data_IF_908880303217
#
_entry.id   IF_908880303217
#
_cell.length_a   1.000
_cell.length_b   1.000
_cell.length_c   1.000
_cell.angle_alpha   90.00
_cell.angle_beta   90.00
_cell.angle_gamma   90.00
#
_symmetry.space_group_name_H-M   'P 1'
#
loop_
_entity.id
_entity.type
_entity.pdbx_description
1 polymer ?
#
# COMPACT_ATOMS: atom_id res chain seq x y z
N UNK A 1 -6.96 22.36 1.51
CA UNK A 1 -7.92 21.63 1.22
C UNK A 1 -8.50 22.54 0.43
N UNK A 2 -8.70 24.22 0.11
CA UNK A 2 -9.00 25.08 -0.80
C UNK A 2 -8.94 24.29 -2.23
N UNK A 3 -8.06 23.37 -2.86
CA UNK A 3 -7.70 22.88 -4.30
C UNK A 3 -8.67 21.83 -4.25
N UNK A 4 -8.64 21.20 -3.10
CA UNK A 4 -9.63 19.70 -3.67
C UNK A 4 -10.80 20.24 -3.04
N UNK A 5 -11.64 21.33 -2.65
CA UNK A 5 -13.07 21.81 -2.36
C UNK A 5 -14.01 21.81 -3.71
N UNK A 6 -14.95 21.23 -3.08
CA UNK A 6 -15.76 20.38 -4.49
C UNK A 6 -15.30 19.35 -4.74
N UNK A 7 -14.42 18.56 -4.51
CA UNK A 7 -14.34 16.40 -5.05
C UNK A 7 -14.11 16.10 -3.21
N UNK A 8 -14.65 16.47 -2.29
CA UNK A 8 -14.40 15.66 -0.96
C UNK A 8 -15.14 14.33 -1.10
N UNK A 9 -16.67 14.73 -1.79
CA UNK A 9 -17.47 13.29 -1.84
C UNK A 9 -16.82 12.24 -3.03
N UNK A 10 -15.51 12.26 -4.00
CA UNK A 10 -15.13 11.09 -4.63
C UNK A 10 -13.83 10.91 -3.81
N UNK A 11 -13.05 11.54 -2.87
CA UNK A 11 -11.69 11.41 -2.15
C UNK A 11 -11.64 10.47 -0.89
N UNK A 12 -11.44 9.33 -0.92
CA UNK A 12 -11.59 8.46 0.58
C UNK A 12 -9.90 8.57 0.84
N UNK A 13 -8.72 8.94 0.35
CA UNK A 13 -7.36 9.58 0.99
C UNK A 13 -6.55 10.19 0.49
N UNK A 14 -6.10 10.79 1.30
CA UNK A 14 -4.89 11.69 0.92
C UNK A 14 -4.05 11.64 1.69
N UNK A 15 -2.76 11.71 1.09
CA UNK A 15 -0.88 11.58 1.20
C UNK A 15 -0.53 12.95 1.26
N UNK A 16 -0.11 13.37 2.66
CA UNK A 16 0.64 14.16 2.66
C UNK A 16 1.95 13.95 4.00
N UNK A 17 2.81 14.97 4.07
CA UNK A 17 3.80 15.00 4.61
C UNK A 17 3.52 16.51 5.74
N UNK A 18 3.81 15.42 7.57
CA UNK A 18 3.19 16.24 8.61
C UNK A 18 4.26 17.56 9.09
N UNK A 19 5.42 17.25 8.57
CA UNK A 19 6.27 17.95 9.28
C UNK A 19 6.06 19.27 8.20
N UNK A 20 5.49 19.68 7.22
CA UNK A 20 5.73 21.03 6.69
C UNK A 20 4.21 21.99 6.89
N UNK A 21 4.46 23.48 7.38
CA UNK A 21 4.15 24.07 7.74
C UNK A 21 2.34 24.09 7.51
N UNK A 22 1.37 24.39 8.70
CA UNK A 22 0.60 24.28 8.37
C UNK A 22 -0.35 22.83 7.95
N UNK A 23 0.10 21.73 8.12
CA UNK A 23 -0.22 20.22 8.33
C UNK A 23 -1.14 20.11 8.76
N UNK A 24 -0.91 20.35 10.38
CA UNK A 24 -2.36 20.09 11.47
C UNK A 24 -3.39 20.24 11.17
N UNK A 25 -3.73 21.79 10.53
CA UNK A 25 -5.51 22.26 10.14
C UNK A 25 -5.44 21.27 9.07
N UNK A 26 -4.85 21.17 8.03
CA UNK A 26 -5.22 20.49 6.82
C UNK A 26 -5.42 18.66 7.07
N UNK A 27 -4.50 18.42 8.22
CA UNK A 27 -5.15 17.19 8.51
C UNK A 27 -6.63 16.95 9.55
N UNK A 28 -6.37 17.71 9.85
CA UNK A 28 -7.95 18.16 10.77
C UNK A 28 -9.39 17.78 10.30
N UNK A 29 -9.01 19.32 8.92
CA UNK A 29 -10.15 19.21 7.82
C UNK A 29 -10.27 18.52 7.00
N UNK A 30 -9.46 17.48 6.40
CA UNK A 30 -8.88 16.42 6.17
C UNK A 30 -9.89 15.15 7.40
N UNK A 31 -9.86 15.22 8.00
CA UNK A 31 -11.16 13.78 9.23
C UNK A 31 -11.83 14.05 9.30
N UNK A 32 -12.39 15.55 9.10
CA UNK A 32 -13.95 16.49 9.62
C UNK A 32 -14.23 15.87 8.47
N UNK A 33 -14.35 15.64 7.01
CA UNK A 33 -15.02 15.34 6.16
C UNK A 33 -14.32 13.84 5.78
N UNK A 34 -14.26 12.83 7.02
CA UNK A 34 -14.00 11.66 6.79
C UNK A 34 -13.17 11.34 5.80
N UNK A 35 -12.11 11.76 5.53
CA UNK A 35 -10.90 11.47 4.43
C UNK A 35 -10.24 10.97 5.35
N UNK A 36 -9.37 9.87 5.09
CA UNK A 36 -8.40 9.42 5.33
C UNK A 36 -6.70 10.00 5.20
N UNK A 37 -6.42 10.22 6.35
CA UNK A 37 -4.81 10.77 5.84
C UNK A 37 -3.81 9.73 6.24
N UNK A 38 -3.17 9.49 5.00
CA UNK A 38 -2.17 8.64 4.84
C UNK A 38 -0.25 9.53 5.25
N UNK A 39 0.65 9.83 5.53
CA UNK A 39 2.07 9.95 5.68
C UNK A 39 2.66 9.77 4.93
N UNK A 40 3.11 10.15 3.89
CA UNK A 40 4.18 9.91 2.96
C UNK A 40 4.98 11.30 2.19
N UNK A 41 5.79 10.80 1.47
CA UNK A 41 7.05 11.76 1.02
C UNK A 41 7.38 12.64 1.91
N UNK A 42 7.76 12.48 3.00
CA UNK A 42 8.34 13.07 4.29
C UNK A 42 9.20 12.85 4.99
N UNK A 43 10.02 13.75 5.15
CA UNK A 43 11.07 14.00 6.23
C UNK A 43 10.74 13.96 7.44
N UNK A 44 9.73 13.61 8.32
CA UNK A 44 9.16 13.59 10.00
C UNK A 44 10.35 12.58 10.72
N UNK A 45 10.75 13.29 11.86
CA UNK A 45 11.13 12.74 12.34
C UNK A 45 9.81 12.13 13.44
N UNK A 46 10.53 10.82 14.47
CA UNK A 46 9.84 9.79 14.97
C UNK A 46 8.62 10.83 15.51
N UNK A 47 9.22 11.67 16.41
CA UNK A 47 7.78 12.79 17.10
C UNK A 47 7.43 13.87 16.20
N UNK A 48 7.41 13.28 15.02
CA UNK A 48 6.78 14.69 14.16
C UNK A 48 5.41 13.22 14.16
N UNK A 49 6.07 12.47 13.59
CA UNK A 49 5.20 11.56 12.71
C UNK A 49 4.14 10.73 14.01
N UNK A 50 4.70 10.57 15.16
CA UNK A 50 3.83 10.44 16.49
C UNK A 50 2.40 10.94 16.30
N UNK A 51 3.20 12.56 16.76
CA UNK A 51 2.19 13.74 16.88
C UNK A 51 1.11 13.48 15.81
N UNK A 52 1.31 13.30 14.59
CA UNK A 52 0.55 12.89 13.23
C UNK A 52 -0.40 12.37 13.62
N UNK A 53 -0.22 11.03 13.98
CA UNK A 53 -0.73 9.95 14.01
C UNK A 53 -1.58 9.69 15.45
N UNK A 54 -1.10 10.62 16.27
CA UNK A 54 -2.24 11.07 17.77
C UNK A 54 -3.20 11.63 17.13
N UNK A 55 -2.77 12.96 16.03
CA UNK A 55 -3.77 13.47 15.66
C UNK A 55 -4.39 13.13 14.49
N UNK A 56 -4.44 12.06 13.84
CA UNK A 56 -4.93 10.97 13.59
C UNK A 56 -4.91 10.60 11.92
N UNK A 57 -3.58 10.64 11.93
CA UNK A 57 -3.31 10.35 10.81
C UNK A 57 -2.82 8.68 10.62
N UNK A 58 -3.61 7.66 9.75
CA UNK A 58 -4.16 6.91 9.90
C UNK A 58 -3.48 5.40 9.04
N UNK A 59 -2.25 6.12 8.24
CA UNK A 59 -1.86 5.49 7.39
C UNK A 59 0.02 5.94 7.11
N UNK A 60 0.74 5.45 6.71
CA UNK A 60 1.96 5.42 5.78
C UNK A 60 1.85 4.96 4.37
N UNK A 61 2.36 5.98 3.72
CA UNK A 61 2.42 5.12 2.31
C UNK A 61 3.42 4.91 2.09
N UNK A 62 3.50 3.61 1.04
CA UNK A 62 4.99 2.81 0.51
C UNK A 62 5.82 2.83 1.51
N UNK A 63 5.41 2.47 2.56
CA UNK A 63 6.75 2.15 3.78
C UNK A 63 8.03 2.01 3.45
N UNK A 64 9.22 2.56 3.57
CA UNK A 64 10.05 2.65 3.44
C UNK A 64 10.94 3.43 2.06
N UNK A 65 9.51 4.31 1.48
CA UNK A 65 9.71 5.06 0.06
C UNK A 65 9.96 6.42 0.17
N UNK A 66 10.61 7.65 0.03
CA UNK A 66 10.57 8.73 0.00
C UNK A 66 10.27 8.99 1.40
N UNK A 67 10.86 8.42 2.43
CA UNK A 67 10.95 8.41 3.61
C UNK A 67 12.27 7.82 4.42
N UNK A 68 12.98 8.86 5.56
CA UNK A 68 14.05 8.31 6.35
C UNK A 68 14.08 6.85 6.83
N UNK A 69 15.55 6.38 6.99
CA UNK A 69 15.40 4.81 6.87
C UNK A 69 14.94 4.67 7.99
N UNK A 70 14.64 2.78 8.78
CA UNK A 70 14.49 2.68 10.19
C UNK A 70 15.94 2.51 10.52
N UNK A 71 16.65 3.76 11.05
CA UNK A 71 17.52 3.76 12.03
C UNK A 71 17.74 3.91 13.33
N UNK A 72 18.56 3.11 13.85
CA UNK A 72 18.74 3.28 15.27
C UNK A 72 18.65 3.75 16.06
N UNK A 73 18.94 5.09 16.15
CA UNK A 73 19.34 6.57 16.82
C UNK A 73 18.25 7.70 16.00
N UNK A 74 17.62 7.35 15.06
CA UNK A 74 16.65 7.94 14.14
C UNK A 74 15.92 7.27 13.47
N UNK A 75 14.48 6.79 14.37
CA UNK A 75 13.80 5.79 14.05
C UNK A 75 12.57 5.90 12.76
N UNK A 76 12.44 7.21 12.59
CA UNK A 76 11.14 8.03 11.64
C UNK A 76 10.13 7.40 11.98
N UNK A 77 9.29 7.90 10.87
CA UNK A 77 7.54 7.56 10.64
C UNK A 77 7.63 5.90 11.23
N UNK A 78 8.63 4.74 10.52
CA UNK A 78 8.74 3.64 10.83
C UNK A 78 8.36 3.38 12.29
N UNK A 79 8.90 3.26 12.81
CA UNK A 79 9.51 2.90 14.22
C UNK A 79 8.04 3.48 14.67
N UNK A 80 7.67 4.83 15.02
CA UNK A 80 6.75 5.15 15.26
C UNK A 80 4.97 4.65 15.10
N UNK A 81 4.98 4.29 13.41
CA UNK A 81 3.87 3.61 12.70
C UNK A 81 3.81 2.47 13.72
N UNK A 82 4.44 1.08 13.28
CA UNK A 82 4.99 0.30 14.25
C UNK A 82 4.55 0.13 16.17
N UNK A 83 5.15 1.26 16.94
CA UNK A 83 4.65 1.50 18.18
C UNK A 83 2.92 1.79 18.16
N UNK A 84 3.02 2.55 17.67
CA UNK A 84 1.37 3.11 17.50
C UNK A 84 0.34 2.42 17.69
N UNK A 85 0.82 0.83 16.69
CA UNK A 85 -0.30 -0.85 16.54
C UNK A 85 -1.86 -0.21 15.57
N UNK A 86 -2.15 0.63 15.27
CA UNK A 86 -3.53 0.85 14.87
C UNK A 86 -2.88 1.37 13.35
N UNK A 87 -1.58 1.99 13.27
CA UNK A 87 -1.19 2.89 12.01
C UNK A 87 -1.17 1.73 10.80
N UNK A 88 -2.07 1.93 9.70
CA UNK A 88 -1.71 1.21 8.37
C UNK A 88 -0.08 1.62 7.91
N UNK A 89 0.37 0.12 7.25
CA UNK A 89 1.94 0.67 6.62
C UNK A 89 1.62 0.22 4.78
N UNK A 90 1.48 1.09 3.97
CA UNK A 90 1.38 0.89 2.30
C UNK A 90 2.78 0.34 2.20
N UNK A 91 2.32 -1.23 1.21
CA UNK A 91 4.02 -2.04 1.37
C UNK A 91 3.82 -2.32 -0.68
N UNK A 92 5.06 -1.95 -0.63
CA UNK A 92 5.40 -2.21 -2.46
C UNK A 92 6.16 -3.54 -1.94
N UNK A 93 5.56 -4.81 -2.42
CA UNK A 93 6.53 -6.26 -2.55
C UNK A 93 6.92 -6.42 -4.12
N UNK A 94 7.31 -5.70 -4.38
CA UNK A 94 8.05 -5.67 -6.14
C UNK A 94 9.36 -6.56 -6.10
N UNK A 95 9.93 -6.15 -4.73
CA UNK A 95 11.45 -6.62 -4.13
C UNK A 95 12.58 -5.81 -5.17
N UNK A 96 12.01 -4.37 -5.38
CA UNK A 96 12.82 -3.62 -6.64
C UNK A 96 13.25 -2.06 -4.95
N UNK A 97 11.61 -1.78 -4.91
CA UNK A 97 11.56 -0.39 -4.32
C UNK A 97 11.61 -1.00 -2.42
N UNK A 98 11.25 -2.25 -2.22
CA UNK A 98 11.73 -3.05 -0.89
C UNK A 98 12.08 -4.50 -1.50
N UNK A 99 13.48 -4.67 -0.19
CA UNK A 99 13.88 -5.67 -0.60
C UNK A 99 12.79 -6.83 0.63
N UNK A 100 13.33 -8.22 -0.16
CA UNK A 100 12.29 -9.27 0.42
C UNK A 100 12.30 -9.61 2.08
N UNK A 101 13.41 -9.34 2.41
CA UNK A 101 13.52 -9.53 3.67
C UNK A 101 13.19 -8.41 4.72
N UNK A 102 13.00 -7.28 4.25
CA UNK A 102 12.78 -5.82 4.65
C UNK A 102 10.94 -6.36 4.77
N UNK A 103 10.38 -6.55 3.59
CA UNK A 103 9.34 -6.69 3.59
C UNK A 103 8.54 -7.44 4.37
N UNK A 104 9.49 -8.69 4.54
CA UNK A 104 9.18 -9.79 5.68
C UNK A 104 9.54 -9.41 7.08
N UNK A 105 10.42 -8.57 7.05
CA UNK A 105 10.70 -7.84 8.59
C UNK A 105 9.84 -6.99 8.95
N UNK A 106 9.12 -6.03 8.16
CA UNK A 106 7.85 -5.17 8.29
C UNK A 106 6.47 -6.07 8.14
N UNK A 107 6.24 -7.19 8.37
CA UNK A 107 5.28 -8.24 8.39
C UNK A 107 5.14 -8.56 9.26
N UNK A 108 6.20 -9.07 10.28
CA UNK A 108 6.73 -9.43 11.13
C UNK A 108 6.50 -8.73 12.55
N UNK A 109 6.86 -6.98 12.11
CA UNK A 109 6.52 -6.26 13.21
C UNK A 109 5.06 -5.83 12.93
N UNK A 110 4.45 -5.76 12.35
CA UNK A 110 3.04 -5.28 12.17
C UNK A 110 2.76 -6.42 11.47
N UNK A 111 1.82 -6.84 11.46
CA UNK A 111 1.23 -8.43 10.67
C UNK A 111 -0.25 -8.17 10.23
N UNK A 112 -0.52 -7.26 11.30
CA UNK A 112 -1.86 -6.44 11.24
C UNK A 112 -2.12 -5.00 10.54
N UNK A 113 -1.27 -4.59 10.11
CA UNK A 113 -1.02 -2.88 9.77
C UNK A 113 -0.15 -3.10 8.22
N UNK A 114 0.37 -4.20 7.70
CA UNK A 114 0.53 -4.03 6.57
C UNK A 114 -0.17 -4.08 5.56
N UNK A 115 -0.38 -2.82 4.63
CA UNK A 115 -1.42 -3.23 3.42
C UNK A 115 -0.31 -2.73 2.10
N UNK A 116 -0.98 -3.92 1.18
CA UNK A 116 -0.17 -3.38 0.05
C UNK A 116 -0.33 -3.08 -1.13
N UNK A 117 0.47 -2.08 -1.41
CA UNK A 117 0.28 -1.22 -2.45
C UNK A 117 0.71 -1.45 -4.11
N UNK A 118 0.12 -1.22 -5.38
CA UNK A 118 1.11 -1.47 -6.75
C UNK A 118 2.13 -0.33 -6.72
N UNK A 119 1.63 0.98 -6.22
CA UNK A 119 2.17 1.97 -6.80
C UNK A 119 2.51 2.49 -8.09
N UNK A 120 1.69 1.70 -8.98
CA UNK A 120 0.91 1.56 -10.42
C UNK A 120 1.11 2.74 -10.83
N UNK A 121 1.96 3.03 -12.24
CA UNK A 121 2.23 4.45 -12.89
C UNK A 121 1.04 3.93 -14.21
N UNK A 122 1.14 5.34 -15.19
CA UNK A 122 0.33 5.33 -16.31
C UNK A 122 0.84 4.14 -16.99
N UNK A 123 2.14 3.33 -17.84
CA UNK A 123 2.25 2.60 -18.08
C UNK A 123 2.12 1.23 -17.29
N UNK A 124 1.55 0.84 -16.70
CA UNK A 124 0.51 -0.05 -16.21
C UNK A 124 0.06 -0.57 -17.14
N UNK A 125 0.62 -1.99 -17.30
CA UNK A 125 0.24 -2.98 -18.95
C UNK A 125 0.22 -2.59 -20.39
N UNK A 126 1.37 -1.82 -19.91
CA UNK A 126 2.21 -1.46 -22.01
C UNK A 126 3.38 -2.17 -20.96
N UNK A 127 4.32 -2.56 -22.86
CA UNK A 127 5.37 -2.86 -22.73
C UNK A 127 6.63 -2.43 -22.40
N UNK A 128 7.67 -3.14 -22.41
CA UNK A 128 8.76 -2.29 -21.41
C UNK A 128 9.15 -1.33 -22.55
N UNK A 129 9.78 -0.44 -22.34
CA UNK A 129 10.19 0.66 -23.05
C UNK A 129 9.99 2.25 -22.18
N UNK A 130 10.29 3.14 -23.30
CA UNK A 130 9.73 4.47 -22.72
C UNK A 130 8.59 4.76 -23.17
N UNK A 131 7.88 5.81 -22.12
CA UNK A 131 6.65 5.89 -21.69
C UNK A 131 6.76 7.51 -21.45
N UNK A 132 5.78 8.29 -22.30
CA UNK A 132 5.57 9.83 -21.70
C UNK A 132 4.86 9.52 -20.51
N UNK A 133 4.88 10.23 -19.60
CA UNK A 133 4.12 10.79 -18.60
C UNK A 133 4.29 12.11 -18.01
N UNK A 134 2.98 13.21 -18.58
CA UNK A 134 3.48 14.24 -18.19
C UNK A 134 4.52 15.01 -19.02
N UNK A 135 5.25 15.60 -18.43
CA UNK A 135 6.61 16.57 -19.48
C UNK A 135 7.50 15.64 -18.87
N UNK A 136 7.61 14.12 -18.19
CA UNK A 136 8.73 13.43 -17.79
C UNK A 136 8.18 11.91 -18.60
N UNK A 137 9.62 11.54 -19.39
CA UNK A 137 9.98 10.12 -19.66
C UNK A 137 9.61 9.10 -18.89
N UNK A 138 9.37 8.00 -18.55
CA UNK A 138 9.47 6.78 -18.01
C UNK A 138 10.11 5.79 -18.43
N UNK A 139 10.84 5.06 -17.86
CA UNK A 139 11.82 3.72 -18.44
C UNK A 139 11.32 2.69 -18.01
N UNK A 140 10.14 1.85 -18.43
CA UNK A 140 10.08 0.52 -18.08
C UNK A 140 10.87 -0.48 -18.35
N UNK A 141 11.31 -1.19 -17.53
CA UNK A 141 12.35 -2.62 -17.77
C UNK A 141 11.42 -3.45 -16.63
N UNK A 142 11.13 -4.90 -17.09
CA UNK A 142 10.69 -6.03 -16.16
C UNK A 142 9.55 -5.95 -14.39
N UNK A 143 8.33 -4.99 -15.24
CA UNK A 143 7.85 -4.41 -14.11
C UNK A 143 8.32 -3.26 -13.55
N UNK A 144 9.45 -2.48 -13.17
CA UNK A 144 10.14 -1.66 -12.74
C UNK A 144 10.12 0.06 -13.55
N UNK A 145 9.50 1.19 -12.92
CA UNK A 145 9.57 1.90 -13.60
C UNK A 145 10.59 3.43 -13.01
N UNK A 146 11.60 3.75 -13.75
CA UNK A 146 12.08 4.70 -13.43
C UNK A 146 12.20 5.97 -14.35
N UNK A 147 12.72 7.09 -13.82
CA UNK A 147 12.77 8.40 -14.65
C UNK A 147 14.28 8.65 -15.74
N UNK A 148 14.08 9.37 -16.03
CA UNK A 148 15.53 9.58 -17.03
C UNK A 148 16.68 9.64 -16.22
N UNK A 149 17.22 9.81 -15.02
CA UNK A 149 18.08 9.77 -14.19
C UNK A 149 18.46 8.69 -13.40
N UNK A 150 17.52 7.98 -13.23
CA UNK A 150 17.60 6.20 -12.92
C UNK A 150 17.08 6.35 -11.69
N UNK A 151 16.07 7.67 -10.95
CA UNK A 151 14.76 7.19 -9.59
C UNK A 151 14.13 6.58 -10.20
N UNK A 152 13.56 5.68 -9.06
CA UNK A 152 12.66 4.44 -8.90
C UNK A 152 11.26 5.34 -8.97
N UNK A 153 10.46 5.52 -9.66
CA UNK A 153 9.35 5.82 -9.88
C UNK A 153 7.65 5.50 -9.22
N UNK A 154 8.21 3.97 -9.56
CA UNK A 154 6.56 3.24 -9.47
C UNK A 154 6.92 2.10 -9.90
N UNK A 155 5.57 1.33 -10.18
CA UNK A 155 5.56 -0.08 -10.62
C UNK A 155 4.33 -0.49 -11.93
N UNK A 156 5.18 -1.28 -12.48
CA UNK A 156 4.26 -1.56 -13.85
C UNK A 156 4.06 -3.07 -13.48
N UNK A 157 3.79 -3.67 -12.11
CA UNK A 157 3.23 -5.20 -12.07
C UNK A 157 1.90 -5.35 -11.82
N UNK A 158 1.23 -6.27 -11.74
CA UNK A 158 -0.18 -6.16 -11.00
C UNK A 158 0.37 -5.74 -9.43
N UNK A 159 -1.12 -5.66 -9.01
CA UNK A 159 -0.63 -6.04 -7.30
C UNK A 159 -1.01 -7.42 -6.45
N UNK A 160 -1.56 -8.37 -7.91
CA UNK A 160 -1.80 -9.71 -7.56
C UNK A 160 -0.10 -10.27 -7.65
N UNK A 161 0.58 -9.89 -8.14
CA UNK A 161 1.82 -10.23 -8.27
C UNK A 161 2.98 -10.01 -7.30
N UNK A 162 2.29 -8.48 -6.10
CA UNK A 162 3.13 -8.57 -4.78
C UNK A 162 2.43 -9.14 -4.23
N UNK A 163 1.39 -9.81 -4.18
CA UNK A 163 0.64 -10.81 -3.35
C UNK A 163 1.54 -11.99 -3.14
N UNK A 164 1.54 -12.67 -4.51
CA UNK A 164 2.10 -13.77 -4.70
C UNK A 164 3.84 -13.52 -4.17
N UNK A 165 4.09 -12.64 -4.73
CA UNK A 165 5.75 -12.58 -3.89
C UNK A 165 5.82 -12.03 -2.43
N UNK A 166 5.21 -11.51 -1.63
CA UNK A 166 5.18 -11.43 -0.23
C UNK A 166 4.86 -12.94 0.13
N UNK A 167 4.04 -13.45 -0.19
CA UNK A 167 3.44 -14.69 0.35
C UNK A 167 4.56 -15.95 0.19
N UNK A 168 5.00 -15.91 -1.27
CA UNK A 168 6.52 -16.83 -1.04
C UNK A 168 7.20 -16.23 -0.44
N UNK A 169 8.06 -15.31 -0.01
CA UNK A 169 8.94 -14.62 0.81
C UNK A 169 8.65 -15.20 2.33
N UNK A 170 7.26 -14.54 3.15
CA UNK A 170 7.18 -14.56 3.71
C UNK A 170 6.81 -15.78 4.51
N UNK A 171 6.41 -16.98 3.51
CA UNK A 171 5.68 -18.24 4.18
C UNK A 171 4.29 -17.88 4.46
N UNK A 172 3.45 -17.43 4.11
CA UNK A 172 2.63 -16.77 5.20
C UNK A 172 1.02 -16.38 3.67
N UNK A 173 0.73 -16.89 2.99
CA UNK A 173 -0.02 -16.35 1.85
C UNK A 173 -1.38 -16.08 2.35
N UNK A 174 -1.77 -16.03 3.60
CA UNK A 174 -3.37 -16.01 4.09
C UNK A 174 -3.05 -14.16 4.38
N UNK A 175 -1.81 -14.28 4.94
CA UNK A 175 -1.54 -12.61 5.48
C UNK A 175 -1.13 -11.71 4.16
N UNK A 176 -0.51 -11.93 3.22
CA UNK A 176 -0.55 -11.41 1.95
C UNK A 176 -1.70 -11.80 1.25
N UNK A 177 -2.38 -12.00 0.84
CA UNK A 177 -3.78 -11.98 0.72
C UNK A 177 -4.64 -10.93 1.43
N UNK A 178 -4.76 -11.05 2.58
CA UNK A 178 -5.52 -9.71 3.68
C UNK A 178 -4.85 -8.64 3.48
N UNK A 179 -3.81 -9.00 3.04
CA UNK A 179 -2.88 -7.40 3.18
C UNK A 179 -3.23 -7.04 2.01
N UNK A 180 -3.55 -7.21 0.97
CA UNK A 180 -4.46 -6.94 -0.36
C UNK A 180 -5.79 -6.50 -0.54
N UNK A 181 -6.59 -7.01 0.46
CA UNK A 181 -8.36 -7.42 0.31
C UNK A 181 -8.59 -6.76 1.37
N UNK A 182 -8.57 -6.99 2.80
CA UNK A 182 -9.08 -7.03 4.17
C UNK A 182 -8.78 -5.75 4.58
N UNK A 183 -7.36 -5.35 4.44
CA UNK A 183 -6.65 -4.44 5.33
C UNK A 183 -6.62 -3.54 4.65
N UNK A 184 -6.86 -3.28 3.03
CA UNK A 184 -6.97 -1.57 2.66
C UNK A 184 -8.25 -1.42 2.68
N UNK A 185 -9.73 -2.21 2.69
CA UNK A 185 -10.85 -1.84 3.25
C UNK A 185 -11.39 -1.31 5.10
N UNK A 186 -10.17 -2.13 5.42
CA UNK A 186 -9.99 -1.44 7.29
C UNK A 186 -10.09 -0.16 6.97
N UNK A 187 -8.79 0.30 6.76
CA UNK A 187 -8.11 1.82 6.63
C UNK A 187 -9.19 2.48 5.78
N UNK A 188 -10.08 2.15 4.78
CA UNK A 188 -11.28 2.78 4.31
C UNK A 188 -12.78 3.00 5.21
N UNK A 189 -12.39 2.13 6.19
CA UNK A 189 -13.74 2.11 7.11
C UNK A 189 -14.46 0.70 7.52
N UNK A 190 -14.55 -0.02 6.05
CA UNK A 190 -15.07 -0.97 6.19
C UNK A 190 -14.53 -2.11 7.03
N UNK A 191 -15.22 -2.47 8.03
CA UNK A 191 -15.01 -3.00 9.19
C UNK A 191 -15.18 -4.94 9.11
N UNK A 192 -16.01 -4.90 8.00
CA UNK A 192 -16.31 -6.42 7.82
C UNK A 192 -15.63 -7.29 7.76
N UNK A 193 -15.32 -8.24 8.27
CA UNK A 193 -14.99 -9.94 8.46
C UNK A 193 -14.55 -10.38 6.94
N UNK A 194 -13.75 -10.89 6.99
CA UNK A 194 -13.48 -11.79 5.37
C UNK A 194 -14.43 -12.71 4.80
N UNK A 195 -15.08 -13.26 5.63
CA UNK A 195 -16.12 -13.99 5.52
C UNK A 195 -17.66 -13.18 5.20
N UNK A 196 -17.68 -12.16 6.29
CA UNK A 196 -19.21 -11.11 5.42
C UNK A 196 -18.58 -10.03 4.32
N UNK A 197 -18.16 -10.33 3.80
CA UNK A 197 -17.23 -9.41 2.68
C UNK A 197 -17.78 -10.08 1.60
N UNK A 198 -17.51 -11.79 1.19
CA UNK A 198 -17.72 -13.14 0.67
C UNK A 198 -19.13 -13.45 0.54
N UNK A 199 -20.01 -13.63 1.41
CA UNK A 199 -21.12 -13.95 1.34
C UNK A 199 -22.01 -12.86 0.72
N UNK A 200 -22.68 -13.70 -0.42
CA UNK A 200 -23.76 -13.17 -1.49
C UNK A 200 -22.90 -12.44 -2.62
N UNK A 201 -21.32 -12.93 -2.47
CA UNK A 201 -20.77 -12.26 -3.63
C UNK A 201 -20.69 -13.46 -4.89
N UNK A 202 -21.27 -12.84 -6.29
CA UNK A 202 -20.98 -13.81 -7.33
C UNK A 202 -19.37 -14.43 -7.19
N UNK A 203 -19.43 -15.88 -7.71
CA UNK A 203 -18.23 -16.40 -7.56
C UNK A 203 -17.49 -16.16 -8.93
N UNK A 204 -17.85 -15.95 -9.71
CA UNK A 204 -16.70 -14.94 -10.89
C UNK A 204 -16.53 -13.63 -10.89
N UNK A 205 -16.80 -13.09 -9.55
CA UNK A 205 -16.40 -11.86 -8.74
C UNK A 205 -14.71 -11.94 -7.29
N UNK A 206 -15.06 -13.12 -7.58
CA UNK A 206 -14.20 -13.59 -6.03
C UNK A 206 -12.96 -14.31 -7.02
N UNK A 207 -11.65 -14.60 -6.34
CA UNK A 207 -10.10 -15.31 -6.50
C UNK A 207 -10.00 -16.36 -5.56
N UNK A 208 -9.93 -17.21 -6.36
CA UNK A 208 -9.67 -19.17 -5.61
C UNK A 208 -8.19 -18.60 -5.58
N UNK A 209 -7.71 -19.16 -4.58
CA UNK A 209 -6.03 -18.85 -4.31
C UNK A 209 -5.58 -20.69 -3.80
N UNK A 210 -4.49 -21.24 -4.55
CA UNK A 210 -4.19 -22.63 -4.10
C UNK A 210 -2.63 -22.82 -4.62
N UNK A 211 -2.21 -23.45 -4.10
CA UNK A 211 -0.75 -23.73 -3.90
C UNK A 211 -0.44 -23.63 -2.72
N UNK A 212 1.15 -23.75 -2.72
CA UNK A 212 1.88 -23.39 -1.46
C UNK A 212 3.54 -22.54 -2.49
N UNK A 213 4.26 -21.78 -1.49
CA UNK A 213 5.53 -21.15 -1.98
C UNK A 213 5.48 -20.57 -3.31
N UNK A 214 6.44 -21.36 -4.65
CA UNK A 214 5.73 -20.93 -5.44
C UNK A 214 5.09 -21.57 -6.49
N UNK A 215 4.39 -22.42 -6.19
CA UNK A 215 3.09 -23.18 -6.85
C UNK A 215 2.05 -21.82 -6.28
N UNK A 216 1.72 -20.98 -5.53
CA UNK A 216 1.04 -20.40 -5.42
C UNK A 216 0.41 -20.15 -6.67
N UNK A 217 -0.92 -20.23 -6.57
CA UNK A 217 -1.60 -19.60 -7.58
C UNK A 217 -3.02 -18.84 -7.81
N UNK A 218 -3.58 -17.83 -8.34
CA UNK A 218 -4.80 -17.47 -8.12
C UNK A 218 -5.68 -18.00 -9.50
N UNK A 219 -7.23 -17.87 -9.59
CA UNK A 219 -7.96 -18.03 -10.41
C UNK A 219 -9.40 -17.11 -10.12
N UNK A 220 -10.09 -17.16 -11.39
CA UNK A 220 -11.28 -16.55 -10.61
C UNK A 220 -11.77 -17.67 -10.27
N UNK A 221 -13.03 -17.85 -9.17
CA UNK A 221 -13.24 -18.82 -8.73
C UNK A 221 -14.82 -18.88 -9.14
N UNK A 222 -14.85 -20.25 -9.76
CA UNK A 222 -15.75 -21.27 -10.41
C UNK A 222 -17.05 -21.93 -10.05
N UNK A 223 -18.17 -22.53 -10.28
CA UNK A 223 -18.42 -23.34 -9.83
C UNK A 223 -17.57 -25.05 -9.86
N UNK A 224 -17.65 -25.98 -8.97
CA UNK A 224 -17.16 -26.83 -10.29
C UNK A 224 -17.97 -27.47 -11.26
N UNK A 225 -17.43 -28.14 -12.30
CA UNK A 225 -17.86 -28.39 -13.62
C UNK A 225 -18.77 -30.12 -12.92
N UNK A 226 -20.41 -29.57 -13.57
CA UNK A 226 -21.18 -30.57 -13.06
C UNK A 226 -20.46 -32.41 -13.39
N UNK A 227 -20.19 -32.86 -12.37
CA UNK A 227 -19.72 -34.47 -12.32
C UNK A 227 -20.00 -35.08 -13.23
N UNK A 228 -19.76 -35.92 -14.65
CA UNK A 228 -20.75 -36.54 -15.60
C UNK A 228 -21.54 -37.84 -14.75
#
# INVERSE_FOLDING_TARGET
VERIGGFEADIDLVTLAPELPGSEAVIAALREQGIVVSLGHSAATEAQAKAAFDAGVGMLTHTFNAMPDLHRREPGAIAAAVLQGDVAMGLIADGVHVAPSMAVLLQKLAPEQVVLVSDALAPYGLSDGEHRWDERTLHVTNGTCRLADGTLAGVTLPLLEGVRRLALWSGRPERAISAATLLPRHVLGDRRSAADMLVGMPLGETLRWSGHGQALRWQRAALPDPTP
#
